data_IF_085908246925
#
_entry.id   IF_085908246925
#
_cell.length_a   1.000
_cell.length_b   1.000
_cell.length_c   1.000
_cell.angle_alpha   90.00
_cell.angle_beta   90.00
_cell.angle_gamma   90.00
#
_symmetry.space_group_name_H-M   'P 1'
#
loop_
_entity.id
_entity.type
_entity.pdbx_description
1 polymer ?
#
# COMPACT_ATOMS: atom_id res chain seq x y z
N UNK A 1 23.23 11.33 -25.15
CA UNK A 1 23.93 10.63 -24.82
C UNK A 1 23.28 9.58 -24.21
N UNK A 2 23.73 7.93 -24.66
CA UNK A 2 23.23 7.29 -23.59
C UNK A 2 23.52 6.77 -22.51
N UNK A 3 22.22 7.11 -21.88
CA UNK A 3 22.78 6.48 -20.73
C UNK A 3 22.60 5.29 -20.52
N UNK A 4 23.45 3.90 -19.87
CA UNK A 4 23.04 3.10 -19.75
C UNK A 4 21.72 2.66 -18.54
N UNK A 5 20.97 1.41 -20.13
CA UNK A 5 19.41 1.42 -19.18
C UNK A 5 20.31 0.82 -18.16
N UNK A 6 19.98 1.12 -17.33
CA UNK A 6 19.72 0.80 -15.83
C UNK A 6 18.92 -0.51 -15.90
N UNK A 7 19.33 -1.94 -15.27
CA UNK A 7 18.43 -3.11 -15.34
C UNK A 7 17.68 -2.26 -14.26
N UNK A 8 16.24 -2.38 -14.37
CA UNK A 8 15.42 -2.39 -13.57
C UNK A 8 15.33 -3.47 -12.08
N UNK A 9 15.80 -3.29 -11.28
CA UNK A 9 15.53 -4.40 -10.24
C UNK A 9 14.00 -4.49 -10.15
N UNK A 10 13.35 -5.68 -9.16
CA UNK A 10 12.29 -6.17 -9.15
C UNK A 10 11.70 -5.08 -8.06
N UNK A 11 12.26 -4.21 -7.74
CA UNK A 11 11.97 -3.14 -6.08
C UNK A 11 12.39 -1.73 -6.73
N UNK A 12 13.00 -1.50 -8.13
CA UNK A 12 13.72 -0.22 -8.47
C UNK A 12 11.91 0.81 -8.35
N UNK A 13 12.17 1.70 -7.90
CA UNK A 13 11.18 3.09 -8.23
C UNK A 13 10.89 3.20 -9.65
N UNK A 14 10.15 3.44 -10.03
CA UNK A 14 9.85 4.06 -11.57
C UNK A 14 10.47 5.36 -11.91
N UNK A 15 10.88 5.73 -12.88
CA UNK A 15 11.44 7.10 -13.09
C UNK A 15 10.13 7.98 -12.86
N UNK A 16 9.14 7.59 -12.66
CA UNK A 16 8.50 8.79 -12.89
C UNK A 16 7.79 9.20 -11.06
N UNK A 17 8.75 8.42 -10.30
CA UNK A 17 8.32 8.62 -9.14
C UNK A 17 9.31 9.71 -8.52
N UNK A 18 9.53 10.63 -8.43
CA UNK A 18 10.66 11.60 -7.73
C UNK A 18 10.56 11.47 -6.62
N UNK A 19 11.51 12.24 -5.98
CA UNK A 19 12.07 11.95 -4.81
C UNK A 19 11.13 12.83 -3.91
N UNK A 20 10.34 12.62 -2.43
CA UNK A 20 9.53 13.40 -1.63
C UNK A 20 8.21 13.34 -2.18
N UNK A 21 7.83 12.22 -3.24
CA UNK A 21 6.53 11.84 -3.72
C UNK A 21 5.59 10.75 -3.39
N UNK A 22 5.93 10.22 -2.21
CA UNK A 22 4.74 9.50 -1.45
C UNK A 22 4.49 10.22 -0.83
N UNK A 23 3.33 9.39 -0.35
CA UNK A 23 1.74 10.06 0.13
C UNK A 23 1.29 8.71 1.14
N UNK A 24 1.29 9.43 2.71
CA UNK A 24 0.49 8.34 3.38
C UNK A 24 -1.03 8.43 3.27
N UNK A 25 -1.21 7.31 2.99
CA UNK A 25 -2.95 7.13 2.74
C UNK A 25 -3.56 6.47 4.06
N UNK A 26 -4.93 6.74 4.53
CA UNK A 26 -5.26 6.22 5.05
C UNK A 26 -6.50 5.72 4.53
N UNK A 27 -7.42 4.90 4.56
CA UNK A 27 -8.93 4.71 4.22
C UNK A 27 -9.15 3.59 5.37
N UNK A 28 -10.69 4.00 5.87
CA UNK A 28 -11.42 3.95 6.60
C UNK A 28 -12.39 3.03 6.32
N UNK A 29 -13.07 2.18 6.98
CA UNK A 29 -13.97 1.55 6.57
C UNK A 29 -15.05 1.93 6.87
N UNK A 30 -16.88 1.92 7.17
CA UNK A 30 -17.75 2.09 7.83
C UNK A 30 -18.58 0.55 7.93
N UNK A 31 -19.14 0.08 9.48
CA UNK A 31 -18.84 1.16 10.45
C UNK A 31 -16.85 1.25 10.97
N UNK A 32 -17.08 2.09 11.95
CA UNK A 32 -16.02 1.95 12.74
C UNK A 32 -15.84 0.64 13.53
N UNK A 33 -14.64 0.32 14.05
CA UNK A 33 -14.28 -0.54 15.02
C UNK A 33 -15.36 -2.06 14.75
N UNK A 34 -15.28 -2.19 13.85
CA UNK A 34 -16.22 -3.74 13.02
C UNK A 34 -14.72 -4.31 11.94
N UNK A 35 -14.32 -5.53 12.59
CA UNK A 35 -13.52 -6.29 11.30
C UNK A 35 -13.33 -6.71 10.25
N UNK A 36 -13.33 -5.95 9.21
CA UNK A 36 -13.81 -5.86 8.02
C UNK A 36 -12.98 -6.48 7.11
N UNK A 37 -11.31 -6.30 7.60
CA UNK A 37 -10.43 -6.34 6.40
C UNK A 37 -9.59 -7.44 7.22
N UNK A 38 -9.02 -7.47 8.44
CA UNK A 38 -7.92 -8.76 8.84
C UNK A 38 -8.81 -9.86 8.75
N UNK A 39 -9.39 -10.69 7.92
CA UNK A 39 -9.86 -11.65 8.08
C UNK A 39 -9.59 -12.51 6.70
N UNK A 40 -9.39 -14.01 6.82
CA UNK A 40 -8.91 -15.01 5.81
C UNK A 40 -9.66 -14.33 4.60
N UNK A 41 -9.03 -14.22 3.56
CA UNK A 41 -9.58 -14.45 2.09
C UNK A 41 -10.11 -12.84 2.00
N UNK A 42 -10.53 -11.91 2.84
CA UNK A 42 -10.38 -10.42 2.28
C UNK A 42 -9.20 -9.76 2.50
N UNK A 43 -8.97 -9.94 3.70
CA UNK A 43 -7.28 -9.46 3.73
C UNK A 43 -6.34 -10.27 2.72
N UNK A 44 -6.03 -11.09 2.73
CA UNK A 44 -5.46 -11.44 1.11
C UNK A 44 -5.41 -10.63 -0.16
N UNK A 45 -6.80 -11.01 -0.06
CA UNK A 45 -7.39 -10.28 -1.30
C UNK A 45 -6.97 -8.74 -1.56
N UNK A 46 -7.47 -7.87 -0.93
CA UNK A 46 -6.99 -6.53 -0.45
C UNK A 46 -5.51 -6.22 -0.52
N UNK A 47 -4.92 -7.07 0.22
CA UNK A 47 -3.22 -6.77 0.06
C UNK A 47 -2.87 -7.46 -1.68
N UNK A 48 -3.45 -8.35 -2.20
CA UNK A 48 -3.39 -8.79 -3.59
C UNK A 48 -3.64 -7.59 -4.62
N UNK A 49 -4.75 -6.80 -3.78
CA UNK A 49 -5.09 -5.85 -5.03
C UNK A 49 -4.29 -4.88 -5.09
N UNK A 50 -3.53 -4.65 -3.79
CA UNK A 50 -2.92 -3.28 -3.32
C UNK A 50 -1.57 -4.18 -4.48
N UNK A 51 -1.23 -4.80 -3.94
CA UNK A 51 0.03 -5.61 -5.12
C UNK A 51 0.14 -5.24 -6.63
N UNK A 52 -1.15 -5.91 -7.09
CA UNK A 52 -1.23 -5.79 -8.62
C UNK A 52 -1.16 -4.13 -8.95
N UNK A 53 -1.85 -3.28 -8.49
CA UNK A 53 -1.41 -2.15 -9.26
C UNK A 53 -0.05 -1.55 -8.97
N UNK A 54 0.27 -2.07 -7.96
CA UNK A 54 2.14 -1.66 -7.60
C UNK A 54 3.27 -2.76 -8.74
N UNK A 55 2.53 -3.62 -9.15
CA UNK A 55 3.47 -4.63 -10.03
C UNK A 55 3.20 -4.57 -11.29
N UNK A 56 1.97 -3.59 -11.66
CA UNK A 56 1.43 -3.33 -13.14
C UNK A 56 2.06 -1.80 -13.17
N UNK A 57 2.60 -1.27 -12.87
CA UNK A 57 2.97 0.30 -12.01
C UNK A 57 1.70 1.21 -12.58
N UNK A 58 0.75 0.92 -12.15
CA UNK A 58 -0.73 1.73 -11.63
C UNK A 58 -0.03 2.78 -10.87
N UNK A 59 0.35 2.50 -9.66
CA UNK A 59 1.07 2.93 -8.88
C UNK A 59 2.32 2.41 -8.13
N UNK A 60 3.13 3.11 -7.30
CA UNK A 60 4.20 2.51 -6.49
C UNK A 60 4.09 2.89 -5.05
N UNK A 61 3.39 1.15 -4.31
CA UNK A 61 3.29 1.00 -3.41
C UNK A 61 4.64 0.75 -2.65
N UNK A 62 5.00 1.27 -1.67
CA UNK A 62 5.99 1.32 -0.26
C UNK A 62 5.90 -0.06 0.68
N UNK A 63 4.77 0.25 0.77
CA UNK A 63 4.18 -0.24 2.21
C UNK A 63 2.36 -0.90 1.80
N UNK A 64 1.59 -1.31 2.33
CA UNK A 64 0.15 -1.23 2.71
C UNK A 64 0.57 -2.16 4.48
N UNK A 65 -0.01 -1.79 4.78
CA UNK A 65 -1.10 -2.48 6.37
C UNK A 65 -2.10 -2.26 6.80
N UNK A 66 -3.13 -3.45 6.50
CA UNK A 66 -4.53 -3.91 7.70
C UNK A 66 -4.39 -3.43 8.53
N UNK A 67 -5.28 -3.00 8.95
CA UNK A 67 -6.27 -3.14 10.48
C UNK A 67 -7.42 -3.38 10.30
N UNK A 68 -8.07 -3.41 11.49
CA UNK A 68 -9.36 -4.27 11.69
C UNK A 68 -10.24 -3.62 10.44
N UNK A 69 -10.06 -2.13 10.64
CA UNK A 69 -11.54 -1.29 10.11
C UNK A 69 -10.50 -0.18 9.48
N UNK A 70 -9.57 -0.21 8.79
CA UNK A 70 -8.63 0.88 8.30
C UNK A 70 -7.76 0.28 7.09
N UNK A 71 -7.23 0.61 6.61
CA UNK A 71 -5.33 0.45 6.40
C UNK A 71 -4.91 1.63 5.96
N UNK A 72 -3.29 1.47 6.18
CA UNK A 72 -2.36 2.73 6.08
C UNK A 72 -1.68 2.32 4.81
N UNK A 73 -1.14 3.14 3.81
CA UNK A 73 -0.56 2.83 2.82
C UNK A 73 0.91 3.68 2.64
N UNK A 74 1.71 3.48 2.07
CA UNK A 74 2.42 4.75 1.23
C UNK A 74 2.53 4.64 -0.17
N UNK A 75 2.21 5.34 -0.57
CA UNK A 75 2.04 5.43 -2.00
C UNK A 75 2.15 6.39 -3.07
N UNK A 76 3.28 6.30 -3.98
CA UNK A 76 3.15 7.05 -5.25
C UNK A 76 2.38 7.47 -6.26
N UNK A 77 2.00 8.44 -6.65
CA UNK A 77 0.80 8.47 -8.07
C UNK A 77 1.75 8.75 -9.20
N UNK A 78 1.23 8.42 -10.76
CA UNK A 78 1.38 8.66 -11.64
C UNK A 78 0.53 10.76 -12.13
N UNK A 79 1.34 11.75 -12.15
CA UNK A 79 0.53 12.66 -12.39
C UNK A 79 -1.10 12.21 -13.11
N UNK A 80 -1.42 11.77 -13.99
CA UNK A 80 -2.17 10.69 -14.88
C UNK A 80 -2.47 9.40 -14.65
N UNK A 81 -3.94 9.28 -14.52
CA UNK A 81 -4.91 9.85 -13.83
C UNK A 81 -5.08 10.23 -12.30
N UNK A 82 -3.79 10.09 -11.64
CA UNK A 82 -3.85 10.92 -10.38
C UNK A 82 -4.35 9.83 -8.85
N UNK A 83 -3.89 10.07 -8.18
CA UNK A 83 -4.00 9.81 -6.81
C UNK A 83 -5.78 9.30 -6.58
N UNK A 84 -6.26 10.80 -6.62
CA UNK A 84 -7.97 10.68 -6.29
C UNK A 84 -8.55 9.69 -7.14
N UNK A 85 -8.31 9.62 -8.55
CA UNK A 85 -9.11 8.57 -9.46
C UNK A 85 -8.65 7.31 -9.19
N UNK A 86 -7.70 7.32 -9.03
CA UNK A 86 -6.96 5.66 -9.11
C UNK A 86 -6.91 5.07 -6.84
N UNK A 87 -7.55 5.99 -5.93
CA UNK A 87 -7.53 5.54 -5.23
C UNK A 87 -9.12 4.92 -4.97
N UNK A 88 -9.72 5.76 -5.80
CA UNK A 88 -11.14 5.54 -6.03
C UNK A 88 -11.80 4.62 -6.78
N UNK A 89 -10.86 4.49 -7.34
CA UNK A 89 -11.38 3.05 -8.75
C UNK A 89 -10.89 1.90 -7.62
N UNK A 90 -9.71 1.75 -6.71
CA UNK A 90 -8.94 0.82 -6.25
C UNK A 90 -10.29 0.19 -5.06
N UNK A 91 -11.06 1.31 -4.56
CA UNK A 91 -11.85 1.20 -3.23
C UNK A 91 -13.04 0.85 -4.14
N UNK A 92 -13.73 1.27 -5.25
CA UNK A 92 -14.66 0.89 -5.46
C UNK A 92 -14.73 -0.99 -6.12
N UNK A 93 -12.99 -1.60 -6.37
CA UNK A 93 -12.85 -2.92 -6.99
C UNK A 93 -12.31 -3.66 -5.77
N UNK A 94 -12.32 -3.24 -4.53
CA UNK A 94 -12.44 -3.91 -3.86
C UNK A 94 -13.70 -3.87 -2.57
N UNK A 95 -14.57 -3.25 -2.65
CA UNK A 95 -15.56 -3.02 -2.29
C UNK A 95 -16.18 -4.33 -2.94
N UNK A 96 -16.51 -4.34 -4.29
CA UNK A 96 -17.57 -4.68 -5.10
C UNK A 96 -16.66 -6.76 -4.85
N UNK A 97 -15.48 -6.80 -5.20
CA UNK A 97 -15.25 -8.19 -4.52
C UNK A 97 -15.21 -8.88 -3.64
N UNK A 98 -15.03 -7.96 -2.60
CA UNK A 98 -15.00 -8.56 -1.11
C UNK A 98 -15.95 -7.84 0.02
N UNK A 99 -16.81 -7.35 -1.18
CA UNK A 99 -18.06 -6.66 0.02
C UNK A 99 -17.13 -5.10 1.11
N UNK A 100 -16.58 -5.09 0.98
CA UNK A 100 -15.82 -4.11 1.85
C UNK A 100 -16.55 -3.08 1.82
N UNK A 101 -16.74 -2.73 2.93
CA UNK A 101 -17.69 -1.20 3.07
C UNK A 101 -16.81 0.08 3.76
N UNK A 102 -16.46 1.33 2.39
CA UNK A 102 -15.72 2.11 2.84
C UNK A 102 -16.22 3.10 3.44
N UNK A 103 -16.01 3.85 4.16
CA UNK A 103 -15.99 5.35 4.50
C UNK A 103 -15.70 6.30 2.86
N UNK A 104 -16.51 7.38 2.84
CA UNK A 104 -16.57 7.85 1.29
C UNK A 104 -15.32 8.84 1.39
N UNK A 105 -14.55 8.93 1.46
CA UNK A 105 -13.07 9.33 1.28
C UNK A 105 -12.44 8.85 2.02
N UNK A 106 -11.08 9.56 1.51
CA UNK A 106 -9.63 8.90 2.07
C UNK A 106 -9.23 9.87 2.54
N UNK A 107 -7.97 10.02 3.76
CA UNK A 107 -6.73 10.93 4.19
C UNK A 107 -6.06 10.53 3.38
N UNK A 108 -5.24 11.75 3.15
CA UNK A 108 -3.41 12.10 2.51
C UNK A 108 -2.66 12.75 2.96
N UNK A 109 -1.42 12.49 3.08
CA UNK A 109 -0.64 13.64 3.56
C UNK A 109 0.75 13.46 2.81
N UNK A 110 1.15 14.44 2.11
CA UNK A 110 2.86 14.28 1.57
C UNK A 110 3.84 13.85 2.26
N UNK A 111 4.78 12.94 1.84
CA UNK A 111 6.05 12.61 2.63
C UNK A 111 6.79 13.76 1.35
N UNK A 112 7.26 14.59 2.45
CA UNK A 112 8.73 15.53 1.24
C UNK A 112 9.68 14.87 1.16
N UNK A 113 9.84 14.31 2.57
CA UNK A 113 11.71 13.96 2.48
C UNK A 113 11.63 12.80 2.85
N UNK A 114 12.90 12.11 2.95
CA UNK A 114 13.28 10.82 3.13
C UNK A 114 13.48 10.73 5.10
N UNK A 115 13.49 11.66 5.50
CA UNK A 115 13.29 11.35 6.78
C UNK A 115 11.92 11.04 7.57
N UNK A 116 10.62 12.17 6.85
CA UNK A 116 9.49 11.83 6.75
C UNK A 116 9.03 10.59 6.30
N UNK A 117 9.04 9.82 5.06
CA UNK A 117 9.20 8.73 4.77
C UNK A 117 9.41 7.76 5.91
N UNK A 118 10.99 7.83 6.54
CA UNK A 118 11.25 6.78 7.35
C UNK A 118 10.36 6.75 8.53
N UNK A 119 10.01 7.78 9.30
CA UNK A 119 9.35 8.15 10.67
C UNK A 119 7.86 7.72 10.34
N UNK A 120 7.34 8.09 9.04
CA UNK A 120 6.30 7.10 8.75
C UNK A 120 5.90 5.91 8.69
N UNK A 121 7.15 5.10 8.45
CA UNK A 121 7.09 3.93 7.57
C UNK A 121 7.00 3.81 9.45
N UNK A 122 8.11 3.60 10.04
CA UNK A 122 7.72 3.09 11.59
C UNK A 122 6.42 3.04 12.17
N UNK A 123 5.92 4.24 11.76
CA UNK A 123 4.85 4.97 12.78
C UNK A 123 3.64 3.46 12.50
N UNK A 124 3.54 3.51 10.74
CA UNK A 124 2.47 1.92 10.39
C UNK A 124 2.77 0.89 10.27
N UNK A 125 4.38 0.25 10.88
CA UNK A 125 4.31 -0.92 11.29
C UNK A 125 4.05 -1.05 12.64
N UNK A 126 4.51 -0.30 13.35
CA UNK A 126 4.00 -0.30 14.79
C UNK A 126 2.68 -0.43 14.95
N UNK A 127 1.80 0.06 14.30
CA UNK A 127 0.55 0.53 14.75
C UNK A 127 -0.47 -0.62 15.14
N UNK A 128 -0.13 -2.50 14.68
CA UNK A 128 -0.99 -3.02 15.49
C UNK A 128 -0.23 -3.32 16.68
N UNK A 129 0.67 -3.21 16.91
CA UNK A 129 1.43 -3.22 18.38
C UNK A 129 1.16 -2.66 19.45
N UNK A 130 1.34 -0.92 18.72
CA UNK A 130 0.37 0.06 19.58
C UNK A 130 -0.76 -0.27 19.95
N UNK A 131 -1.88 -1.02 19.42
CA UNK A 131 -3.11 -1.18 19.22
C UNK A 131 -3.51 -2.41 20.18
N UNK A 132 -2.17 -3.38 20.52
CA UNK A 132 -2.48 -4.45 21.61
C UNK A 132 -2.63 -5.63 20.48
N UNK A 133 -2.82 -5.71 19.20
CA UNK A 133 -2.97 -6.53 18.51
C UNK A 133 -2.07 -7.64 18.22
N UNK A 134 -0.62 -7.59 18.25
CA UNK A 134 0.02 -8.55 18.74
C UNK A 134 1.40 -8.08 19.18
N UNK A 135 2.28 -8.63 19.48
CA UNK A 135 3.45 -8.11 20.92
C UNK A 135 4.41 -7.61 19.69
N UNK A 136 4.85 -8.44 18.23
CA UNK A 136 6.09 -7.71 17.53
C UNK A 136 5.04 -7.46 16.73
N UNK A 137 6.06 -6.58 15.64
CA UNK A 137 5.38 -5.84 14.28
C UNK A 137 5.61 -7.03 13.20
N UNK A 138 6.64 -8.46 14.12
CA UNK A 138 6.81 -9.13 12.76
C UNK A 138 5.37 -10.28 12.79
N UNK A 139 4.66 -10.12 13.94
CA UNK A 139 3.80 -11.12 14.10
C UNK A 139 2.43 -10.58 13.29
N UNK A 140 2.56 -9.48 12.64
CA UNK A 140 1.09 -8.92 12.08
C UNK A 140 1.24 -9.49 10.81
N UNK A 141 0.14 -10.42 10.24
CA UNK A 141 0.21 -11.06 8.97
C UNK A 141 -0.05 -10.14 7.96
N UNK A 142 -0.77 -9.04 8.05
CA UNK A 142 -1.65 -8.17 7.44
C UNK A 142 -0.68 -6.93 6.90
N UNK A 143 0.49 -7.52 6.46
CA UNK A 143 1.22 -6.42 5.29
C UNK A 143 1.57 -6.74 4.74
N UNK A 144 2.04 -5.73 3.42
CA UNK A 144 2.35 -5.98 1.94
C UNK A 144 3.57 -4.83 1.83
N UNK A 145 4.85 -5.51 1.83
CA UNK A 145 5.88 -4.74 1.81
C UNK A 145 6.78 -4.97 -0.10
N UNK A 146 6.75 -4.31 -0.88
CA UNK A 146 7.45 -5.21 -2.26
C UNK A 146 8.88 -5.28 -1.72
N UNK A 147 9.68 -4.78 -1.33
CA UNK A 147 10.85 -4.68 -1.05
C UNK A 147 10.92 -6.18 -0.23
N UNK A 148 10.15 -6.69 0.27
CA UNK A 148 10.46 -8.02 1.45
C UNK A 148 10.38 -9.26 0.40
N UNK A 149 9.66 -9.25 -0.78
CA UNK A 149 9.26 -10.30 -1.72
C UNK A 149 10.43 -10.49 -2.25
N UNK A 150 10.64 -11.36 -2.51
CA UNK A 150 11.70 -12.24 -3.29
C UNK A 150 10.99 -12.00 -4.96
N UNK A 151 12.03 -11.58 -6.06
CA UNK A 151 11.44 -11.28 -7.22
C UNK A 151 10.48 -12.83 -7.89
N UNK A 152 9.31 -12.56 -8.41
CA UNK A 152 8.62 -13.95 -9.13
C UNK A 152 9.55 -14.54 -10.16
N UNK A 153 9.31 -15.50 -9.83
CA UNK A 153 10.40 -16.67 -10.69
C UNK A 153 9.89 -16.52 -11.69
N UNK A 154 10.88 -16.22 -12.78
CA UNK A 154 11.09 -15.83 -14.31
C UNK A 154 10.63 -17.15 -15.09
N UNK A 155 10.68 -18.61 -14.67
CA UNK A 155 10.29 -19.18 -15.51
C UNK A 155 8.93 -19.65 -15.55
N UNK A 156 8.22 -19.25 -14.74
CA UNK A 156 7.46 -19.34 -15.04
C UNK A 156 6.16 -19.23 -15.89
N UNK A 157 6.88 -18.79 -16.31
CA UNK A 157 6.24 -18.47 -16.98
C UNK A 157 5.91 -18.57 -17.62
#
# INVERSE_FOLDING_TARGET
MDLPVRKKLPHTVPQWVPEGSGFFITIKCSPPDKNQLCQAGVGDGVLAAMAHNHERLVWHCRLCLLMPDHLHAIISFPREPGMKTLVNHWKKFVAVKWAVKWQRDFFDHRLRDHHRLVEKTEYILMNPVRKGLCERMEDWAWLYRPQDRPPPLLDGR
#
